data_IF_963074095421
#
_entry.id   IF_963074095421
#
_cell.length_a   1.000
_cell.length_b   1.000
_cell.length_c   1.000
_cell.angle_alpha   90.00
_cell.angle_beta   90.00
_cell.angle_gamma   90.00
#
_symmetry.space_group_name_H-M   'P 1'
#
loop_
_entity.id
_entity.type
_entity.pdbx_description
1 polymer ?
#
# COMPACT_ATOMS: atom_id res chain seq x y z
N UNK A 1 3.12 24.63 11.78
CA UNK A 1 2.30 23.81 12.55
C UNK A 1 2.28 23.04 12.79
N UNK A 2 2.42 22.00 14.09
CA UNK A 2 2.64 20.69 14.26
C UNK A 2 1.51 19.54 13.15
N UNK A 3 1.86 18.69 13.28
CA UNK A 3 1.58 17.71 12.45
C UNK A 3 0.11 17.03 13.11
N UNK A 4 -0.72 16.70 12.52
CA UNK A 4 -1.93 15.44 13.59
C UNK A 4 -2.36 14.82 12.81
N UNK A 5 -2.32 13.44 13.91
CA UNK A 5 -2.63 12.48 13.30
C UNK A 5 -4.05 12.37 12.60
N UNK A 6 -5.02 13.15 13.03
CA UNK A 6 -6.82 13.13 12.93
C UNK A 6 -6.15 13.52 11.30
N UNK A 7 -5.83 14.66 11.19
CA UNK A 7 -6.31 15.81 10.50
C UNK A 7 -5.38 14.98 8.86
N UNK A 8 -5.07 13.74 9.11
CA UNK A 8 -4.43 12.67 7.85
C UNK A 8 -4.86 12.29 7.30
N UNK A 9 -5.04 12.00 6.20
CA UNK A 9 -6.29 10.98 5.27
C UNK A 9 -5.32 9.90 4.97
N UNK A 10 -5.31 8.64 5.23
CA UNK A 10 -4.55 7.48 5.00
C UNK A 10 -5.60 6.94 3.65
N UNK A 11 -4.86 7.01 2.18
CA UNK A 11 -5.62 6.29 1.26
C UNK A 11 -5.71 4.79 1.28
N UNK A 12 -5.10 4.08 2.20
CA UNK A 12 -5.37 2.71 2.52
C UNK A 12 -5.82 2.33 4.47
N UNK A 13 -6.84 3.07 4.69
CA UNK A 13 -7.49 3.08 5.29
C UNK A 13 -8.51 1.82 5.94
N UNK A 14 -8.93 0.81 4.64
CA UNK A 14 -9.11 -0.49 4.68
C UNK A 14 -8.19 -1.18 5.39
N UNK A 15 -7.10 -1.39 4.98
CA UNK A 15 -6.15 -2.32 5.25
C UNK A 15 -5.70 -1.47 6.52
N UNK A 16 -5.12 -0.38 7.15
CA UNK A 16 -4.78 -0.09 8.05
C UNK A 16 -5.81 0.38 9.09
N UNK A 17 -6.54 -0.67 9.45
CA UNK A 17 -7.21 -0.78 10.60
C UNK A 17 -6.88 -1.07 11.70
N UNK A 18 -7.46 -0.05 13.09
CA UNK A 18 -6.91 -1.15 14.64
C UNK A 18 -6.87 -2.46 14.60
N UNK A 19 -7.69 -3.48 14.22
CA UNK A 19 -8.46 -4.48 14.44
C UNK A 19 -7.23 -5.88 13.42
N UNK A 20 -6.39 -5.03 13.02
CA UNK A 20 -5.69 -6.42 12.00
C UNK A 20 -3.83 -5.71 12.01
N UNK A 21 -4.11 -4.37 13.33
CA UNK A 21 -2.57 -3.95 13.25
C UNK A 21 -1.42 -5.13 13.78
N UNK A 22 -1.93 -6.45 14.91
CA UNK A 22 -1.14 -7.43 15.03
C UNK A 22 -0.37 -8.00 13.53
N UNK A 23 -1.62 -8.47 12.79
CA UNK A 23 -1.28 -9.13 11.46
C UNK A 23 0.01 -8.71 10.58
N UNK A 24 -0.46 -7.00 10.55
CA UNK A 24 0.51 -6.46 10.19
C UNK A 24 2.23 -6.09 10.43
N UNK A 25 2.01 -5.70 12.09
CA UNK A 25 2.97 -5.36 12.53
C UNK A 25 3.99 -6.56 13.51
N UNK A 26 2.95 -7.32 13.49
CA UNK A 26 3.79 -8.58 14.35
C UNK A 26 5.48 -9.02 13.76
N UNK A 27 4.95 -9.49 12.59
CA UNK A 27 6.75 -10.11 11.91
C UNK A 27 7.68 -8.85 11.65
N UNK A 28 6.90 -7.68 11.79
CA UNK A 28 7.96 -6.60 11.59
C UNK A 28 9.21 -6.23 12.55
N UNK A 29 7.80 -6.41 14.17
CA UNK A 29 8.15 -6.30 15.57
C UNK A 29 9.18 -6.85 15.51
N UNK A 30 9.11 -8.34 15.66
CA UNK A 30 10.35 -9.22 15.74
C UNK A 30 11.18 -9.25 14.67
N UNK A 31 11.28 -9.03 13.77
CA UNK A 31 12.60 -8.51 12.61
C UNK A 31 13.55 -7.49 13.31
N UNK A 32 12.26 -6.49 13.97
CA UNK A 32 13.06 -5.62 14.94
C UNK A 32 13.92 -5.56 16.22
N UNK A 33 13.98 -7.24 16.80
CA UNK A 33 13.96 -7.64 18.37
C UNK A 33 13.34 -7.02 19.10
N UNK A 34 11.90 -6.62 18.83
CA UNK A 34 10.67 -5.84 19.89
C UNK A 34 10.15 -7.10 20.94
N UNK A 35 9.86 -7.96 19.51
CA UNK A 35 9.18 -9.71 20.43
C UNK A 35 9.98 -10.78 20.15
N UNK A 36 9.96 -11.85 20.77
CA UNK A 36 10.53 -12.86 20.94
C UNK A 36 9.75 -13.64 20.02
N UNK A 37 10.49 -15.02 19.57
CA UNK A 37 9.65 -16.18 18.77
C UNK A 37 8.61 -16.46 19.72
N UNK A 38 8.52 -16.57 20.67
CA UNK A 38 7.25 -17.35 21.84
C UNK A 38 6.32 -16.57 21.58
N UNK A 39 6.39 -15.16 21.93
CA UNK A 39 5.44 -14.29 21.33
C UNK A 39 4.73 -14.24 19.91
N UNK A 40 5.73 -14.07 19.15
CA UNK A 40 5.34 -13.96 17.39
C UNK A 40 4.47 -15.34 17.32
N UNK A 41 5.06 -16.70 17.76
CA UNK A 41 4.17 -17.80 17.47
C UNK A 41 2.62 -17.83 17.90
N UNK A 42 3.08 -17.72 19.64
CA UNK A 42 1.27 -16.87 19.93
C UNK A 42 0.41 -16.35 19.33
N UNK A 43 1.45 -15.27 18.01
CA UNK A 43 0.32 -14.46 17.44
C UNK A 43 0.24 -15.10 16.50
N UNK A 44 0.79 -15.81 15.61
CA UNK A 44 0.35 -16.43 14.46
C UNK A 44 -0.45 -18.00 15.05
N UNK A 45 -0.33 -18.52 15.98
CA UNK A 45 -1.60 -19.43 16.56
C UNK A 45 -3.14 -18.42 16.07
N UNK A 46 -2.98 -17.46 17.30
CA UNK A 46 -3.93 -16.47 17.29
C UNK A 46 -4.80 -16.31 15.92
N UNK A 47 -3.70 -16.28 14.92
CA UNK A 47 -4.21 -15.47 13.81
C UNK A 47 -5.01 -16.71 12.55
N UNK A 48 -4.27 -18.21 13.02
CA UNK A 48 -4.38 -18.96 12.63
C UNK A 48 -6.00 -19.69 12.95
N UNK A 49 -6.47 -19.21 14.41
CA UNK A 49 -7.58 -19.82 14.71
C UNK A 49 -8.62 -18.99 13.93
N UNK A 50 -8.29 -17.79 14.26
CA UNK A 50 -9.04 -16.62 13.30
C UNK A 50 -9.20 -16.97 12.29
N UNK A 51 -8.48 -17.21 11.11
CA UNK A 51 -8.82 -17.73 9.85
C UNK A 51 -9.24 -19.50 9.57
N UNK A 52 -9.27 -19.91 10.73
CA UNK A 52 -9.98 -21.23 10.21
C UNK A 52 -11.06 -21.11 11.30
N UNK A 53 -11.81 -19.81 11.48
CA UNK A 53 -13.43 -18.88 12.27
C UNK A 53 -13.85 -18.63 11.13
N UNK A 54 -12.96 -18.02 10.40
CA UNK A 54 -13.76 -17.14 8.96
C UNK A 54 -13.71 -17.96 8.09
N UNK A 55 -13.07 -19.15 7.71
CA UNK A 55 -13.67 -20.39 6.83
C UNK A 55 -14.70 -20.86 7.28
N UNK A 56 -14.64 -21.32 8.95
CA UNK A 56 -15.91 -22.17 9.09
C UNK A 56 -17.37 -20.92 8.83
N UNK A 57 -17.26 -19.97 8.74
CA UNK A 57 -18.47 -19.00 8.77
C UNK A 57 -18.42 -18.39 7.52
N UNK A 58 -17.82 -18.88 6.94
CA UNK A 58 -17.79 -18.51 5.34
C UNK A 58 -18.72 -19.81 5.02
N UNK A 59 -18.61 -21.02 5.59
CA UNK A 59 -18.91 -22.02 5.08
C UNK A 59 -20.20 -22.58 5.39
N UNK A 60 -20.96 -21.21 6.16
CA UNK A 60 -22.68 -21.76 7.26
C UNK A 60 -22.77 -21.87 8.13
N UNK A 61 -20.95 -23.00 8.76
CA UNK A 61 -20.27 -23.34 9.97
C UNK A 61 -21.05 -22.82 11.16
N UNK A 62 -21.84 -22.12 11.83
CA UNK A 62 -21.41 -21.30 13.62
C UNK A 62 -21.59 -21.91 14.28
N UNK A 63 -21.48 -23.39 14.46
CA UNK A 63 -21.47 -24.31 15.66
C UNK A 63 -20.10 -24.94 16.49
N UNK A 64 -19.03 -24.07 15.67
CA UNK A 64 -17.64 -24.41 16.27
C UNK A 64 -17.72 -23.18 17.35
N UNK A 65 -17.43 -23.93 18.49
CA UNK A 65 -17.14 -23.17 19.35
C UNK A 65 -15.73 -22.30 20.03
N UNK A 66 -16.15 -21.08 19.39
CA UNK A 66 -14.36 -20.52 18.88
C UNK A 66 -14.91 -19.33 20.11
N UNK A 67 -13.69 -18.67 20.91
CA UNK A 67 -14.05 -17.44 22.02
C UNK A 67 -14.60 -16.03 21.20
N UNK A 68 -15.61 -15.30 21.54
CA UNK A 68 -16.15 -14.51 20.89
C UNK A 68 -14.96 -13.41 20.52
N UNK A 69 -13.99 -13.20 21.01
CA UNK A 69 -13.42 -11.66 20.52
C UNK A 69 -12.22 -12.56 18.81
N UNK A 70 -12.35 -13.87 18.84
CA UNK A 70 -12.08 -15.10 17.51
C UNK A 70 -13.28 -14.37 16.47
N UNK A 71 -14.33 -15.05 16.91
CA UNK A 71 -15.36 -14.56 16.18
C UNK A 71 -15.56 -12.97 15.25
N UNK A 72 -15.30 -12.31 16.22
CA UNK A 72 -15.61 -10.61 15.72
C UNK A 72 -13.49 -10.44 15.42
N UNK A 73 -13.20 -10.89 15.13
CA UNK A 73 -11.95 -10.97 13.81
C UNK A 73 -11.96 -11.22 13.02
N UNK A 74 -12.72 -12.88 13.01
CA UNK A 74 -12.98 -13.49 11.86
C UNK A 74 -14.26 -12.89 11.23
N UNK A 75 -15.13 -12.40 11.61
CA UNK A 75 -16.57 -11.68 10.86
C UNK A 75 -15.91 -10.32 10.24
N UNK A 76 -14.90 -9.61 10.86
CA UNK A 76 -14.33 -8.30 10.56
C UNK A 76 -13.66 -8.40 9.22
N UNK A 77 -12.91 -10.10 9.29
CA UNK A 77 -11.86 -10.35 8.13
C UNK A 77 -13.01 -10.74 6.63
N UNK A 78 -14.58 -11.51 7.30
CA UNK A 78 -14.91 -11.97 5.98
C UNK A 78 -15.47 -10.39 5.77
N UNK A 79 -15.88 -9.86 6.76
CA UNK A 79 -16.56 -8.13 5.95
C UNK A 79 -15.43 -7.19 5.08
N UNK A 80 -14.42 -7.48 5.77
CA UNK A 80 -13.80 -6.12 4.79
C UNK A 80 -12.78 -6.58 3.94
N UNK A 81 -12.85 -8.31 4.00
CA UNK A 81 -12.34 -8.70 2.35
C UNK A 81 -12.45 -8.67 1.03
N UNK A 82 -13.58 -8.33 0.63
CA UNK A 82 -13.92 -7.82 -0.52
C UNK A 82 -13.90 -6.76 -0.90
N UNK A 83 -13.71 -5.59 0.43
CA UNK A 83 -13.49 -3.72 -0.20
C UNK A 83 -11.96 -4.05 0.04
N UNK A 84 -10.71 -4.56 0.88
CA UNK A 84 -9.85 -5.28 0.95
C UNK A 84 -8.95 -4.83 -0.63
N UNK A 85 -9.70 -6.63 -0.98
CA UNK A 85 -9.13 -6.80 -2.29
C UNK A 85 -9.67 -5.85 -3.64
N UNK A 86 -10.32 -5.08 -3.40
CA UNK A 86 -10.82 -4.05 -4.05
C UNK A 86 -9.86 -2.79 -4.17
N UNK A 87 -9.41 -1.95 -3.39
CA UNK A 87 -9.02 -1.92 -2.69
C UNK A 87 -7.22 -2.08 -3.28
N UNK A 88 -7.34 -3.15 -2.87
CA UNK A 88 -5.39 -3.62 -3.65
C UNK A 88 -5.75 -3.90 -5.31
N UNK A 89 -6.81 -4.45 -5.61
CA UNK A 89 -6.87 -4.06 -7.39
C UNK A 89 -6.92 -2.88 -8.21
N UNK A 90 -7.59 -1.50 -7.48
CA UNK A 90 -7.42 -0.46 -7.81
C UNK A 90 -5.65 0.33 -7.22
N UNK A 91 -5.56 0.17 -6.35
CA UNK A 91 -4.17 0.04 -5.99
C UNK A 91 -2.83 -0.60 -7.26
N UNK A 92 -3.09 -2.04 -7.37
CA UNK A 92 -2.28 -2.67 -8.35
C UNK A 92 -2.69 -1.75 -9.61
N UNK A 93 -4.01 -1.54 -10.15
CA UNK A 93 -4.71 -0.99 -11.57
C UNK A 93 -3.19 0.17 -11.86
N UNK A 94 -3.59 0.83 -10.67
CA UNK A 94 -3.05 2.75 -10.72
C UNK A 94 -1.32 1.97 -11.00
N UNK A 95 -0.79 1.19 -10.31
CA UNK A 95 0.35 1.00 -10.73
C UNK A 95 1.25 0.37 -11.50
N UNK A 96 -0.11 -0.52 -12.30
CA UNK A 96 0.03 -1.36 -13.53
C UNK A 96 0.04 -0.31 -14.93
N UNK A 97 -1.35 0.30 -14.76
CA UNK A 97 -1.51 1.47 -16.07
C UNK A 97 -1.01 2.37 -15.91
N UNK A 98 0.19 2.81 -14.68
CA UNK A 98 1.67 3.44 -14.23
C UNK A 98 2.48 2.52 -15.79
N UNK A 99 2.14 2.83 -16.44
CA UNK A 99 3.43 2.09 -17.61
C UNK A 99 4.43 2.64 -17.89
N UNK A 100 5.60 1.92 -18.48
CA UNK A 100 6.77 2.50 -18.50
C UNK A 100 7.42 3.36 -19.44
N UNK A 101 7.09 4.45 -18.52
CA UNK A 101 7.40 6.25 -19.66
C UNK A 101 8.62 6.50 -18.51
N UNK A 102 9.75 7.20 -19.76
CA UNK A 102 10.85 7.68 -19.56
C UNK A 102 10.67 9.18 -18.41
N UNK A 103 11.45 8.77 -17.47
CA UNK A 103 11.79 10.40 -16.80
C UNK A 103 13.15 10.46 -17.14
N UNK A 104 13.13 12.07 -17.43
CA UNK A 104 14.30 12.71 -17.63
C UNK A 104 15.01 12.88 -16.39
N UNK A 105 16.27 13.30 -16.23
CA UNK A 105 17.09 12.90 -15.32
C UNK A 105 17.66 14.02 -14.45
N UNK A 106 16.77 15.13 -15.10
CA UNK A 106 16.43 16.57 -14.55
C UNK A 106 15.19 16.57 -14.42
N UNK A 107 14.16 15.55 -14.33
CA UNK A 107 13.38 16.04 -13.64
C UNK A 107 12.80 17.03 -12.12
N UNK A 108 12.54 17.61 -11.82
CA UNK A 108 11.78 18.27 -10.90
C UNK A 108 10.62 17.98 -10.34
N UNK A 109 11.07 17.04 -9.37
CA UNK A 109 9.50 16.14 -8.72
C UNK A 109 8.75 17.26 -7.55
N UNK A 110 9.63 18.28 -7.13
CA UNK A 110 8.93 19.35 -6.11
C UNK A 110 8.28 19.79 -7.23
N UNK A 111 8.32 20.68 -8.21
CA UNK A 111 7.35 20.83 -9.20
C UNK A 111 6.27 20.07 -9.60
N UNK A 112 6.17 18.91 -9.36
CA UNK A 112 4.96 18.02 -9.99
C UNK A 112 3.75 18.54 -8.69
N UNK A 113 2.39 19.13 -9.38
CA UNK A 113 1.52 19.17 -8.82
C UNK A 113 0.86 17.79 -8.42
N UNK A 114 0.63 17.65 -6.74
CA UNK A 114 -0.35 16.78 -6.75
C UNK A 114 0.95 15.78 -5.83
N UNK A 115 1.69 16.09 -6.22
CA UNK A 115 3.09 14.97 -5.41
C UNK A 115 3.33 15.66 -3.67
N UNK A 116 3.07 15.01 -3.01
CA UNK A 116 3.27 15.24 -1.48
C UNK A 116 5.01 15.40 -1.80
N UNK A 117 5.35 16.04 -0.25
CA UNK A 117 6.99 16.14 0.06
C UNK A 117 7.51 14.83 -0.07
N UNK A 118 6.81 13.89 1.24
CA UNK A 118 7.92 12.97 1.06
C UNK A 118 8.25 11.93 -0.32
N UNK A 119 6.82 11.87 -1.14
CA UNK A 119 7.28 11.06 -2.14
C UNK A 119 8.42 11.72 -3.51
N UNK A 120 8.11 13.11 -3.36
CA UNK A 120 8.95 13.92 -4.08
C UNK A 120 10.36 13.93 -3.66
N UNK A 121 10.72 14.04 -2.39
CA UNK A 121 12.22 13.99 -1.78
C UNK A 121 12.82 12.47 -2.16
N UNK A 122 12.20 11.55 -2.24
CA UNK A 122 12.20 10.27 -2.31
C UNK A 122 12.44 10.07 -3.80
N UNK A 123 11.76 10.60 -4.49
CA UNK A 123 11.85 10.22 -6.13
C UNK A 123 13.73 11.69 -6.67
N UNK A 124 13.31 12.42 -5.62
CA UNK A 124 14.78 13.49 -5.87
C UNK A 124 15.87 12.72 -5.67
N UNK A 125 16.08 12.34 -4.34
CA UNK A 125 16.85 10.97 -4.12
C UNK A 125 17.54 10.23 -4.82
N UNK A 126 16.10 9.00 -5.26
CA UNK A 126 16.49 7.90 -6.19
C UNK A 126 16.74 8.56 -7.60
N UNK A 127 16.21 9.25 -8.14
CA UNK A 127 16.04 9.40 -9.82
C UNK A 127 16.17 8.40 -10.67
N UNK A 128 14.50 8.20 -10.70
CA UNK A 128 14.52 7.22 -11.21
C UNK A 128 14.53 7.17 -12.67
N UNK A 129 14.50 6.66 -13.65
CA UNK A 129 14.37 6.62 -14.94
C UNK A 129 13.52 6.40 -15.50
N UNK A 130 12.47 6.12 -15.03
CA UNK A 130 11.10 5.64 -15.23
C UNK A 130 10.43 5.85 -14.27
N UNK A 131 8.71 5.94 -14.85
CA UNK A 131 7.90 5.64 -13.84
C UNK A 131 7.89 3.81 -13.17
N UNK A 132 7.82 3.57 -14.16
CA UNK A 132 8.04 1.92 -13.43
C UNK A 132 9.02 1.86 -12.50
N UNK A 133 10.32 2.40 -12.53
CA UNK A 133 11.34 2.66 -12.07
C UNK A 133 10.84 2.90 -10.38
N UNK A 134 10.39 4.19 -10.55
CA UNK A 134 9.70 5.02 -9.51
C UNK A 134 8.87 3.67 -8.46
N UNK A 135 7.82 3.16 -9.52
CA UNK A 135 7.22 2.39 -8.89
C UNK A 135 7.35 1.18 -7.78
N UNK A 136 8.66 1.25 -7.74
CA UNK A 136 9.64 -0.05 -7.17
C UNK A 136 10.07 0.40 -5.87
N UNK A 137 10.32 1.89 -5.87
CA UNK A 137 10.66 2.29 -4.88
C UNK A 137 10.18 2.56 -3.53
N UNK A 138 10.34 1.61 -2.35
CA UNK A 138 9.77 1.31 -1.21
C UNK A 138 9.26 2.95 -1.00
N UNK A 139 7.85 3.10 -0.05
CA UNK A 139 7.07 3.57 0.60
C UNK A 139 6.30 4.46 -0.70
N UNK A 140 6.63 4.31 -2.20
CA UNK A 140 5.69 5.11 -3.14
C UNK A 140 4.14 4.59 -2.87
N UNK A 141 3.56 5.70 -2.97
CA UNK A 141 1.91 6.04 -2.91
C UNK A 141 1.37 5.91 -4.10
N UNK A 142 0.35 5.35 -5.06
CA UNK A 142 -0.12 4.98 -5.62
C UNK A 142 -0.73 6.25 -6.55
N UNK A 143 -1.21 7.58 -5.81
CA UNK A 143 -1.43 8.68 -5.65
C UNK A 143 -0.20 9.57 -6.26
N UNK A 144 1.09 9.12 -5.59
CA UNK A 144 2.23 10.21 -6.41
C UNK A 144 2.79 9.52 -7.38
N UNK A 145 2.39 7.85 -7.31
CA UNK A 145 2.54 7.32 -8.97
C UNK A 145 1.60 8.13 -10.04
N UNK A 146 0.65 8.33 -9.78
CA UNK A 146 -0.54 8.47 -10.85
C UNK A 146 -0.07 10.16 -11.28
N UNK A 147 0.48 11.05 -10.03
CA UNK A 147 1.08 12.10 -10.20
C UNK A 147 2.32 12.27 -11.29
N UNK A 148 3.46 11.53 -10.87
CA UNK A 148 4.40 11.32 -11.80
C UNK A 148 4.01 10.94 -13.01
N UNK A 149 3.34 9.68 -13.15
CA UNK A 149 3.05 9.34 -14.92
C UNK A 149 2.09 10.47 -15.60
N UNK A 150 1.14 10.97 -14.74
CA UNK A 150 0.15 12.28 -15.48
C UNK A 150 1.57 13.08 -16.01
N UNK A 151 2.46 13.79 -15.19
CA UNK A 151 3.69 14.47 -15.45
C UNK A 151 4.74 14.02 -16.90
N UNK A 152 4.90 12.44 -16.93
CA UNK A 152 5.52 12.00 -17.69
C UNK A 152 4.97 12.08 -19.13
N UNK A 153 3.34 12.19 -19.04
CA UNK A 153 2.33 12.00 -20.09
C UNK A 153 2.97 13.40 -21.09
N UNK A 154 2.31 14.54 -20.07
CA UNK A 154 2.74 15.91 -20.62
C UNK A 154 3.95 16.34 -20.93
N UNK A 155 4.81 15.99 -20.42
CA UNK A 155 6.50 16.00 -20.95
C UNK A 155 6.40 15.43 -22.21
N UNK A 156 6.20 14.33 -22.55
CA UNK A 156 6.06 13.85 -24.20
C UNK A 156 5.41 14.45 -24.70
N UNK A 157 4.17 14.88 -24.81
CA UNK A 157 3.09 15.85 -25.53
C UNK A 157 3.37 16.85 -25.78
N UNK A 158 4.35 17.71 -24.73
CA UNK A 158 4.92 18.72 -25.07
C UNK A 158 6.50 18.68 -26.17
N UNK A 159 7.03 17.73 -26.38
CA UNK A 159 8.44 17.42 -26.56
C UNK A 159 8.26 17.22 -28.16
N UNK A 160 8.76 18.15 -28.67
CA UNK A 160 8.41 18.92 -30.07
C UNK A 160 8.94 17.21 -31.55
N UNK A 161 8.00 16.61 -32.16
CA UNK A 161 8.64 16.04 -32.74
C UNK A 161 9.79 16.07 -33.72
N UNK A 162 11.05 16.53 -32.68
CA UNK A 162 12.61 16.28 -33.61
C UNK A 162 13.36 15.29 -33.10
N UNK A 163 13.28 14.42 -33.81
CA UNK A 163 14.37 13.03 -33.64
C UNK A 163 13.99 11.98 -34.93
N UNK A 164 13.05 12.24 -35.84
CA UNK A 164 13.30 11.33 -36.67
C UNK A 164 14.02 12.10 -37.79
N UNK A 165 14.75 11.71 -38.07
CA UNK A 165 15.61 12.74 -39.34
C UNK A 165 16.97 12.67 -38.69
N UNK A 166 17.72 11.51 -38.81
CA UNK A 166 19.26 11.69 -39.03
C UNK A 166 19.47 10.48 -39.63
#
# INVERSE_FOLDING_TARGET
>A
EPYRMFTSRAEFRMQLREDNADARLGELAHAAGLIDDARLDGLRRRLEQVDRCAEALARGREGEAWPDWIQRKARARLVYAGYIERERREIARIRGESGNLPLPADLDYFAIEGLNRESAERLARVRPSSTAQAGRIPGMTPGALACVWAHARLLRRRAPARAAGE
#
